data_IF_876169688747
#
_entry.id   IF_876169688747
#
_cell.length_a   1.000
_cell.length_b   1.000
_cell.length_c   1.000
_cell.angle_alpha   90.00
_cell.angle_beta   90.00
_cell.angle_gamma   90.00
#
_symmetry.space_group_name_H-M   'P 1'
#
loop_
_entity.id
_entity.type
_entity.pdbx_description
1 polymer ?
#
# COMPACT_ATOMS: atom_id res chain seq x y z
N UNK A 1 -20.80 9.33 -23.39
CA UNK A 1 -20.85 8.46 -22.12
C UNK A 1 -21.37 6.68 -22.56
N UNK A 2 -21.89 6.60 -23.95
CA UNK A 2 -22.20 5.01 -24.29
C UNK A 2 -21.08 4.75 -24.51
N UNK A 3 -20.77 2.99 -24.31
CA UNK A 3 -19.50 2.18 -24.34
C UNK A 3 -18.20 2.88 -23.66
N UNK A 4 -19.18 3.48 -22.77
CA UNK A 4 -17.78 3.61 -21.41
C UNK A 4 -17.70 2.88 -20.30
N UNK A 5 -18.70 2.11 -20.13
CA UNK A 5 -19.02 1.35 -19.24
C UNK A 5 -19.53 -0.13 -19.35
N UNK A 6 -19.16 -1.86 -19.58
CA UNK A 6 -19.91 -2.92 -19.37
C UNK A 6 -19.76 -3.50 -19.07
N UNK A 7 -21.12 -4.40 -18.74
CA UNK A 7 -20.91 -5.34 -17.34
C UNK A 7 -21.42 -6.74 -18.36
N UNK A 8 -20.71 -7.49 -18.00
CA UNK A 8 -21.27 -8.85 -18.79
C UNK A 8 -21.25 -8.86 -20.38
N UNK A 9 -20.20 -7.82 -20.94
CA UNK A 9 -20.47 -7.38 -22.25
C UNK A 9 -21.74 -6.47 -23.09
N UNK A 10 -22.54 -6.15 -21.78
CA UNK A 10 -23.73 -5.02 -21.69
C UNK A 10 -23.38 -3.77 -21.63
N UNK A 11 -23.38 -3.01 -22.65
CA UNK A 11 -23.33 -1.08 -22.52
C UNK A 11 -24.42 -1.06 -21.19
N UNK A 12 -23.66 -0.48 -19.77
CA UNK A 12 -24.80 -0.06 -18.73
C UNK A 12 -25.39 1.37 -18.83
N UNK A 13 -24.96 2.22 -19.59
CA UNK A 13 -26.00 3.45 -20.48
C UNK A 13 -27.12 3.20 -20.98
N UNK A 14 -26.64 2.09 -22.00
CA UNK A 14 -27.64 1.70 -22.95
C UNK A 14 -28.55 0.91 -22.09
N UNK A 15 -27.81 -0.04 -21.71
CA UNK A 15 -29.20 -0.87 -20.81
C UNK A 15 -30.13 -0.69 -19.88
N UNK A 16 -29.27 0.11 -19.20
CA UNK A 16 -29.49 0.43 -17.70
C UNK A 16 -29.73 2.20 -17.25
N UNK A 17 -29.38 2.91 -17.91
CA UNK A 17 -29.14 4.20 -17.49
C UNK A 17 -28.52 4.62 -16.96
N UNK A 18 -27.68 3.52 -16.53
CA UNK A 18 -25.72 3.96 -15.50
C UNK A 18 -24.39 4.49 -16.29
N UNK A 19 -24.08 5.14 -15.64
CA UNK A 19 -22.49 5.63 -16.08
C UNK A 19 -21.81 6.07 -14.35
N UNK A 20 -20.38 5.62 -14.26
CA UNK A 20 -19.54 6.05 -13.26
C UNK A 20 -19.35 7.55 -12.66
N UNK A 21 -19.97 7.56 -11.85
CA UNK A 21 -19.66 8.93 -11.02
C UNK A 21 -18.46 9.40 -11.10
N UNK A 22 -18.07 10.37 -10.59
CA UNK A 22 -16.59 11.28 -10.26
C UNK A 22 -16.35 10.62 -8.92
N UNK A 23 -15.46 10.01 -8.62
CA UNK A 23 -14.35 9.19 -7.91
C UNK A 23 -15.08 7.75 -7.47
N UNK A 24 -15.94 7.20 -8.75
CA UNK A 24 -16.34 5.97 -8.85
C UNK A 24 -15.27 4.97 -9.00
N UNK A 25 -14.40 5.14 -9.91
CA UNK A 25 -12.65 4.28 -10.22
C UNK A 25 -11.72 4.27 -8.76
N UNK A 26 -12.26 5.36 -7.57
CA UNK A 26 -11.00 4.80 -7.13
C UNK A 26 -10.93 3.86 -5.94
N UNK A 27 -12.14 3.27 -5.95
CA UNK A 27 -12.42 1.62 -5.02
C UNK A 27 -11.39 1.22 -5.75
N UNK A 28 -12.03 0.72 -7.55
CA UNK A 28 -11.72 -0.25 -7.88
C UNK A 28 -9.88 -0.15 -8.50
N UNK A 29 -9.62 1.36 -8.34
CA UNK A 29 -8.05 1.41 -8.68
C UNK A 29 -7.31 1.28 -7.12
N UNK A 30 -8.27 1.03 -6.02
CA UNK A 30 -7.32 0.89 -5.08
C UNK A 30 -6.20 -0.46 -4.75
N UNK A 31 -5.41 -0.59 -4.47
CA UNK A 31 -3.95 -1.66 -4.01
C UNK A 31 -5.12 -2.75 -3.21
N UNK A 32 -5.18 -3.93 -3.70
CA UNK A 32 -5.40 -5.14 -2.78
C UNK A 32 -4.80 -4.90 -1.38
N UNK A 33 -5.16 -5.21 -0.18
CA UNK A 33 -4.48 -5.20 1.07
C UNK A 33 -3.93 -6.87 1.48
N UNK A 34 -2.66 -6.64 2.05
CA UNK A 34 -2.07 -7.96 2.40
C UNK A 34 -2.70 -8.67 3.64
N UNK A 35 -2.73 -9.72 3.65
CA UNK A 35 -3.96 -10.50 4.66
C UNK A 35 -2.43 -10.44 5.94
N UNK A 36 -3.24 -10.45 6.81
CA UNK A 36 -2.44 -10.64 7.75
C UNK A 36 -2.30 -11.65 8.29
N UNK A 37 -0.57 -12.23 8.43
CA UNK A 37 -0.33 -13.35 8.50
C UNK A 37 -0.66 -14.34 9.66
N UNK A 38 -0.71 -15.25 9.24
CA UNK A 38 -1.58 -16.24 10.56
C UNK A 38 -0.21 -16.70 11.62
N UNK A 39 0.70 -16.68 11.38
CA UNK A 39 1.87 -16.23 12.43
C UNK A 39 2.40 -15.16 12.59
N UNK A 40 2.03 -14.90 13.89
CA UNK A 40 2.57 -13.57 14.24
C UNK A 40 2.94 -13.48 15.79
N UNK A 41 4.10 -12.88 16.28
CA UNK A 41 4.36 -12.78 17.86
C UNK A 41 4.66 -11.39 18.14
N UNK A 42 3.96 -11.15 19.53
CA UNK A 42 3.67 -9.89 19.71
C UNK A 42 4.50 -9.81 21.33
N UNK A 43 5.73 -9.85 20.77
CA UNK A 43 6.69 -9.86 22.24
C UNK A 43 6.54 -8.38 23.22
N UNK A 44 6.42 -8.69 24.73
CA UNK A 44 5.90 -7.93 25.80
C UNK A 44 7.03 -6.58 25.63
N UNK A 45 8.81 -7.49 25.49
CA UNK A 45 9.84 -6.72 25.21
C UNK A 45 10.34 -6.26 24.04
N UNK A 46 10.19 -6.41 23.41
CA UNK A 46 10.06 -6.05 21.65
C UNK A 46 9.33 -5.27 21.32
N UNK A 47 9.83 -4.04 20.60
CA UNK A 47 9.22 -3.55 19.34
C UNK A 47 9.02 -4.04 18.24
N UNK A 48 7.36 -3.87 18.18
CA UNK A 48 6.92 -3.92 17.15
C UNK A 48 5.76 -5.13 17.14
N UNK A 49 5.88 -5.98 16.27
CA UNK A 49 5.11 -7.71 16.10
C UNK A 49 5.88 -8.15 14.73
N UNK A 50 6.33 -9.50 15.12
CA UNK A 50 7.19 -10.72 14.06
C UNK A 50 6.00 -10.81 13.39
N UNK A 51 5.93 -10.95 11.63
CA UNK A 51 5.32 -11.61 11.10
C UNK A 51 5.82 -12.46 10.60
N UNK A 52 5.62 -13.73 10.24
CA UNK A 52 5.74 -14.93 8.91
C UNK A 52 5.41 -14.17 7.48
N UNK A 53 6.31 -13.80 6.74
CA UNK A 53 6.50 -13.14 5.38
C UNK A 53 6.70 -13.53 4.85
N UNK A 54 7.10 -15.22 4.49
CA UNK A 54 7.75 -16.30 3.86
C UNK A 54 6.46 -16.68 2.41
N UNK A 55 5.40 -16.02 2.84
CA UNK A 55 4.34 -16.33 2.11
C UNK A 55 3.32 -15.40 2.14
N UNK A 56 3.24 -14.40 1.61
CA UNK A 56 2.19 -13.46 1.78
C UNK A 56 0.99 -13.60 0.58
N UNK A 57 -0.02 -13.67 1.12
CA UNK A 57 -1.09 -13.36 0.40
C UNK A 57 -2.00 -12.19 0.46
N UNK A 58 -2.52 -11.83 -0.81
CA UNK A 58 -3.33 -10.43 -1.06
C UNK A 58 -4.93 -11.26 -0.61
N UNK A 59 -5.17 -9.89 0.25
CA UNK A 59 -6.62 -10.39 0.61
C UNK A 59 -7.90 -9.69 -0.69
N UNK A 60 -8.81 -10.30 -0.07
CA UNK A 60 -9.68 -10.12 -1.21
C UNK A 60 -10.35 -8.22 -1.47
N UNK A 61 -10.19 -7.83 -2.46
CA UNK A 61 -9.93 -6.45 -2.68
C UNK A 61 -11.69 -5.72 -2.83
N UNK A 62 -12.03 -5.02 -1.50
CA UNK A 62 -13.44 -4.59 -1.49
C UNK A 62 -13.22 -3.02 -2.10
N UNK A 63 -14.32 -2.77 -3.35
CA UNK A 63 -14.47 -1.76 -4.32
C UNK A 63 -15.90 -0.88 -4.34
N UNK A 64 -15.83 0.14 -3.40
CA UNK A 64 -16.99 0.87 -3.68
C UNK A 64 -17.06 1.68 -4.96
N UNK A 65 -18.39 1.35 -5.70
CA UNK A 65 -18.64 1.88 -6.68
C UNK A 65 -19.58 3.08 -7.08
N UNK A 66 -19.23 4.20 -7.24
CA UNK A 66 -20.84 5.03 -7.87
C UNK A 66 -21.11 5.49 -8.86
N UNK A 67 -22.43 5.28 -9.07
CA UNK A 67 -22.77 5.34 -9.81
C UNK A 67 -23.93 6.06 -9.95
N UNK A 68 -23.81 6.94 -11.28
CA UNK A 68 -25.25 7.93 -11.67
C UNK A 68 -26.12 7.50 -12.69
N UNK A 69 -27.46 7.84 -12.21
CA UNK A 69 -28.30 7.69 -13.63
C UNK A 69 -29.35 8.84 -14.01
N UNK A 70 -29.33 8.71 -15.72
CA UNK A 70 -30.34 9.93 -16.20
C UNK A 70 -31.05 9.24 -16.80
N UNK A 71 -32.24 9.86 -16.65
CA UNK A 71 -33.52 9.78 -17.59
C UNK A 71 -34.20 8.15 -16.81
N UNK A 72 -34.91 7.89 -17.85
CA UNK A 72 -35.24 6.88 -17.22
C UNK A 72 -34.77 5.40 -17.34
N UNK A 73 -34.25 5.62 -15.70
CA UNK A 73 -33.13 4.45 -15.55
C UNK A 73 -33.88 2.95 -15.15
N UNK A 74 -33.44 1.75 -15.37
CA UNK A 74 -34.08 0.38 -14.95
C UNK A 74 -32.92 -0.19 -14.07
N UNK A 75 -32.85 0.66 -12.93
CA UNK A 75 -32.43 0.21 -11.79
C UNK A 75 -32.61 -0.89 -11.30
N UNK A 76 -33.83 -1.42 -11.25
CA UNK A 76 -34.66 -2.95 -10.93
C UNK A 76 -33.73 -3.90 -12.02
N UNK A 77 -33.40 -3.70 -13.11
CA UNK A 77 -33.03 -4.68 -14.10
C UNK A 77 -31.50 -4.69 -13.74
N UNK A 78 -30.87 -3.72 -13.62
CA UNK A 78 -29.71 -3.35 -13.38
C UNK A 78 -29.52 -4.57 -11.84
N UNK A 79 -30.10 -4.27 -10.65
CA UNK A 79 -29.85 -5.31 -9.77
C UNK A 79 -30.26 -6.58 -9.68
N UNK A 80 -31.23 -6.84 -10.66
CA UNK A 80 -31.66 -8.28 -11.29
C UNK A 80 -30.43 -8.57 -11.81
N UNK A 81 -29.73 -8.22 -12.59
CA UNK A 81 -27.76 -8.52 -13.17
C UNK A 81 -27.39 -8.77 -12.49
N UNK A 82 -26.95 -8.06 -11.53
CA UNK A 82 -25.73 -7.85 -10.66
C UNK A 82 -26.36 -9.11 -9.46
N UNK A 83 -27.59 -9.56 -9.38
CA UNK A 83 -27.58 -10.98 -8.08
C UNK A 83 -27.75 -11.95 -9.07
N UNK A 84 -28.08 -12.01 -10.58
CA UNK A 84 -28.18 -13.53 -11.06
C UNK A 84 -27.21 -14.20 -10.74
N UNK A 85 -26.17 -14.06 -10.71
CA UNK A 85 -24.77 -15.11 -10.12
C UNK A 85 -23.76 -14.41 -9.55
N UNK A 86 -22.99 -15.23 -8.82
CA UNK A 86 -21.52 -14.57 -7.96
C UNK A 86 -20.70 -13.52 -8.57
N UNK A 87 -20.51 -13.83 -9.75
CA UNK A 87 -19.25 -12.95 -10.12
C UNK A 87 -20.28 -12.66 -11.62
N UNK A 88 -19.51 -10.82 -11.68
CA UNK A 88 -19.52 -10.03 -12.84
C UNK A 88 -18.44 -9.55 -13.76
N UNK A 89 -18.15 -9.68 -14.94
CA UNK A 89 -17.14 -8.90 -15.94
C UNK A 89 -17.57 -7.68 -15.53
N UNK A 90 -16.69 -6.77 -15.59
CA UNK A 90 -16.82 -5.24 -15.42
C UNK A 90 -15.74 -4.70 -16.57
N UNK A 91 -16.17 -4.33 -17.15
CA UNK A 91 -15.08 -3.20 -18.47
C UNK A 91 -14.69 -2.07 -18.45
N UNK A 92 -13.93 -1.21 -18.18
CA UNK A 92 -14.17 -0.01 -17.45
C UNK A 92 -13.15 0.88 -18.57
N UNK A 93 -13.92 1.18 -19.66
CA UNK A 93 -13.68 1.29 -21.29
C UNK A 93 -12.38 2.59 -20.33
N UNK A 94 -12.71 3.61 -20.33
CA UNK A 94 -11.96 5.16 -20.16
C UNK A 94 -10.64 4.73 -19.33
N UNK A 95 -10.87 3.89 -18.47
CA UNK A 95 -9.29 3.53 -17.82
C UNK A 95 -8.57 2.19 -18.31
N UNK A 96 -8.87 1.58 -19.24
CA UNK A 96 -8.75 0.09 -20.15
C UNK A 96 -8.55 -1.28 -18.96
N UNK A 97 -9.60 -1.18 -17.68
CA UNK A 97 -9.66 -2.07 -16.90
C UNK A 97 -10.62 -2.55 -17.19
N UNK A 98 -9.90 -4.25 -16.95
CA UNK A 98 -11.34 -5.31 -17.17
C UNK A 98 -11.03 -6.60 -15.35
N UNK A 99 -12.04 -6.87 -14.86
CA UNK A 99 -12.12 -7.25 -13.40
C UNK A 99 -13.68 -7.98 -13.33
N UNK A 100 -13.58 -9.17 -12.94
CA UNK A 100 -14.38 -9.97 -12.07
C UNK A 100 -14.68 -9.15 -10.62
N UNK A 101 -15.91 -8.99 -10.62
CA UNK A 101 -16.31 -8.31 -9.21
C UNK A 101 -18.07 -9.38 -8.56
N UNK A 102 -17.86 -9.73 -7.33
CA UNK A 102 -18.92 -10.07 -6.88
C UNK A 102 -19.22 -9.16 -5.87
N UNK A 103 -21.17 -8.80 -5.73
CA UNK A 103 -21.86 -7.76 -5.21
C UNK A 103 -21.82 -8.09 -3.38
N UNK A 104 -21.14 -7.27 -2.94
CA UNK A 104 -20.95 -7.25 -1.46
C UNK A 104 -22.29 -6.66 -0.60
N UNK A 105 -22.07 -5.31 -1.14
CA UNK A 105 -23.46 -4.69 -0.35
C UNK A 105 -23.46 -3.15 -0.37
N UNK A 106 -25.08 -3.47 -0.57
CA UNK A 106 -25.61 -1.93 -1.18
C UNK A 106 -24.82 -0.58 0.18
N UNK A 107 -23.80 0.14 -0.28
CA UNK A 107 -23.30 1.47 0.72
C UNK A 107 -24.48 2.48 0.81
N UNK A 108 -24.47 2.79 0.11
CA UNK A 108 -25.48 4.37 0.16
C UNK A 108 -26.40 4.56 -1.23
N UNK A 109 -27.39 5.28 -1.12
CA UNK A 109 -28.63 5.58 -1.91
C UNK A 109 -29.17 6.67 -1.70
N UNK A 110 -28.47 7.71 -2.79
CA UNK A 110 -29.78 9.52 -2.74
C UNK A 110 -30.36 9.23 -3.99
N UNK A 111 -31.37 10.30 -3.97
CA UNK A 111 -32.66 10.10 -4.71
C UNK A 111 -32.39 11.89 -4.96
N UNK A 112 -31.86 12.38 -6.23
CA UNK A 112 -31.91 13.56 -6.57
C UNK A 112 -33.28 13.93 -7.69
N UNK A 113 -33.45 15.28 -7.75
CA UNK A 113 -34.72 15.62 -8.52
C UNK A 113 -33.83 15.15 -10.27
N UNK A 114 -34.55 14.33 -10.91
CA UNK A 114 -34.13 13.75 -12.24
C UNK A 114 -33.18 13.14 -12.82
N UNK A 115 -32.44 12.81 -11.56
CA UNK A 115 -31.22 11.88 -11.24
C UNK A 115 -31.28 10.84 -9.74
N UNK A 116 -30.59 10.25 -10.14
CA UNK A 116 -30.37 8.61 -8.91
C UNK A 116 -28.69 8.92 -8.90
N UNK A 117 -28.16 8.97 -7.70
CA UNK A 117 -26.94 8.74 -7.60
C UNK A 117 -26.87 7.53 -6.37
N UNK A 118 -26.21 6.58 -6.64
CA UNK A 118 -25.96 5.51 -5.62
C UNK A 118 -24.59 4.80 -5.62
N UNK A 119 -24.26 4.32 -4.60
CA UNK A 119 -23.10 3.59 -4.61
C UNK A 119 -23.31 1.95 -4.07
N UNK A 120 -22.45 0.92 -4.74
CA UNK A 120 -22.20 -0.38 -4.06
C UNK A 120 -21.23 -0.83 -4.18
N UNK A 121 -20.92 -1.52 -3.00
CA UNK A 121 -19.75 -2.75 -2.47
C UNK A 121 -19.75 -3.99 -3.69
N UNK A 122 -18.47 -4.18 -4.07
CA UNK A 122 -18.23 -5.13 -4.78
C UNK A 122 -16.71 -5.46 -4.59
N UNK A 123 -16.72 -6.99 -4.66
CA UNK A 123 -15.66 -7.80 -4.00
C UNK A 123 -14.62 -8.15 -4.91
N UNK A 124 -13.40 -7.98 -5.46
CA UNK A 124 -12.51 -8.33 -6.26
C UNK A 124 -11.47 -10.12 -5.62
N UNK A 125 -12.22 -11.17 -5.48
CA UNK A 125 -11.65 -12.27 -4.90
C UNK A 125 -10.35 -12.76 -5.31
N UNK A 126 -9.95 -12.17 -6.51
CA UNK A 126 -8.07 -12.42 -7.24
C UNK A 126 -7.71 -11.61 -7.77
N UNK A 127 -7.38 -10.87 -7.04
CA UNK A 127 -6.51 -10.28 -7.00
C UNK A 127 -5.20 -10.37 -7.79
N UNK A 128 -4.42 -9.86 -8.81
CA UNK A 128 -3.21 -10.13 -9.73
C UNK A 128 -3.34 -11.35 -10.03
N UNK A 129 -4.67 -11.91 -10.16
CA UNK A 129 -4.88 -13.62 -10.49
C UNK A 129 -4.26 -13.60 -11.97
N UNK A 130 -3.45 -14.27 -12.60
CA UNK A 130 -2.77 -14.19 -13.82
C UNK A 130 -1.96 -12.87 -14.58
N UNK A 131 -1.52 -12.80 -13.75
CA UNK A 131 -0.31 -11.36 -13.93
C UNK A 131 0.67 -11.76 -14.20
N UNK A 132 1.16 -11.31 -15.98
CA UNK A 132 3.11 -11.75 -15.49
C UNK A 132 3.37 -10.31 -15.37
N UNK A 133 4.60 -10.36 -14.49
CA UNK A 133 5.60 -9.17 -14.50
C UNK A 133 6.42 -8.32 -15.67
N UNK A 134 5.88 -7.14 -16.05
CA UNK A 134 6.39 -6.55 -16.99
C UNK A 134 6.98 -5.37 -15.98
N UNK A 135 8.55 -5.32 -16.44
CA UNK A 135 9.40 -4.16 -16.08
C UNK A 135 9.37 -2.77 -16.50
N UNK A 136 8.94 -2.41 -15.27
CA UNK A 136 8.38 -0.67 -14.90
C UNK A 136 9.21 0.24 -15.64
N UNK A 137 8.86 1.21 -16.45
CA UNK A 137 9.54 2.28 -17.04
C UNK A 137 8.64 3.00 -17.06
N UNK A 138 9.68 5.00 -16.83
CA UNK A 138 8.84 5.79 -16.72
C UNK A 138 10.06 7.00 -16.61
N UNK A 139 9.65 8.03 -17.77
CA UNK A 139 10.12 9.60 -17.31
C UNK A 139 9.31 10.45 -17.18
N UNK A 140 8.09 10.23 -16.30
CA UNK A 140 7.45 10.83 -15.99
C UNK A 140 7.47 12.02 -14.60
N UNK A 141 8.30 11.13 -14.08
CA UNK A 141 8.82 11.90 -12.72
C UNK A 141 10.45 11.86 -12.26
N UNK A 142 10.75 13.21 -11.78
CA UNK A 142 12.09 12.73 -11.53
C UNK A 142 12.79 12.09 -10.35
N UNK A 143 14.20 11.49 -10.36
CA UNK A 143 14.46 10.83 -9.38
C UNK A 143 13.88 12.01 -7.81
N UNK A 144 13.52 10.90 -7.11
CA UNK A 144 13.30 11.78 -5.20
C UNK A 144 13.85 10.84 -4.26
N UNK A 145 15.03 10.19 -4.38
CA UNK A 145 15.24 9.46 -3.47
C UNK A 145 14.63 8.79 -2.44
N UNK A 146 13.52 8.24 -2.80
CA UNK A 146 12.86 7.38 -2.25
C UNK A 146 13.10 5.91 -3.07
N UNK A 147 13.49 4.75 -2.32
CA UNK A 147 14.07 3.96 -3.20
C UNK A 147 13.33 2.33 -2.44
N UNK A 148 12.88 1.71 -3.19
CA UNK A 148 12.68 0.24 -2.45
C UNK A 148 12.75 -0.74 -3.54
N UNK A 149 14.08 -1.44 -2.60
CA UNK A 149 15.25 -2.51 -2.60
C UNK A 149 16.37 -1.72 -3.65
N UNK A 150 16.56 -0.55 -3.78
CA UNK A 150 17.38 -0.15 -4.41
C UNK A 150 16.68 0.75 -5.76
N UNK A 151 15.40 0.73 -6.01
CA UNK A 151 14.98 0.89 -7.07
C UNK A 151 14.24 1.96 -6.58
N UNK A 152 14.56 3.27 -7.02
CA UNK A 152 13.71 4.70 -7.21
C UNK A 152 12.27 4.30 -7.65
N UNK A 153 11.15 5.53 -6.35
CA UNK A 153 9.41 5.50 -7.26
C UNK A 153 9.72 6.02 -8.61
N UNK A 154 10.42 6.84 -8.91
CA UNK A 154 10.78 7.30 -10.03
C UNK A 154 10.37 6.43 -11.12
N UNK A 155 11.29 5.27 -11.53
CA UNK A 155 10.58 4.30 -12.19
C UNK A 155 9.61 3.89 -12.73
N UNK A 156 8.75 3.30 -11.38
CA UNK A 156 7.31 3.04 -12.08
C UNK A 156 6.28 4.63 -12.09
N UNK A 157 7.04 5.69 -12.54
CA UNK A 157 6.11 6.63 -12.21
C UNK A 157 5.28 7.55 -11.11
N UNK A 158 5.83 7.07 -10.02
CA UNK A 158 5.80 7.30 -8.39
C UNK A 158 6.10 8.76 -7.58
N UNK A 159 5.73 9.38 -7.51
CA UNK A 159 5.92 10.78 -6.87
C UNK A 159 5.54 10.99 -5.28
N UNK A 160 6.49 10.35 -4.64
CA UNK A 160 5.91 10.97 -3.08
C UNK A 160 5.74 12.45 -2.63
N UNK A 161 4.94 12.36 -2.40
CA UNK A 161 4.13 13.62 -2.05
C UNK A 161 4.56 14.20 -0.53
N UNK A 162 4.59 15.76 0.01
CA UNK A 162 4.79 16.24 0.85
C UNK A 162 4.08 15.38 2.22
N UNK A 163 4.61 15.73 3.79
CA UNK A 163 4.07 15.05 4.73
C UNK A 163 4.31 13.70 4.57
N UNK A 164 4.80 12.86 3.80
CA UNK A 164 5.32 11.31 4.20
C UNK A 164 6.80 11.41 4.66
N UNK A 165 7.33 12.00 4.80
CA UNK A 165 8.17 12.28 5.83
C UNK A 165 8.58 12.66 7.30
N UNK A 166 7.45 12.99 7.37
CA UNK A 166 7.14 13.15 9.12
C UNK A 166 6.53 11.93 9.18
N UNK A 167 5.75 10.94 8.32
CA UNK A 167 4.83 10.12 8.75
C UNK A 167 6.56 9.17 8.93
N UNK A 168 7.33 9.23 8.60
CA UNK A 168 8.53 8.05 8.32
C UNK A 168 9.39 8.61 9.97
N UNK A 169 9.85 9.82 10.58
CA UNK A 169 10.09 10.19 11.09
C UNK A 169 9.34 10.34 12.55
N UNK A 170 7.99 9.76 12.46
CA UNK A 170 7.24 10.22 13.33
C UNK A 170 7.67 8.62 14.26
N UNK A 171 7.69 8.75 15.69
CA UNK A 171 7.93 7.70 16.53
C UNK A 171 6.78 7.03 16.79
N UNK A 172 6.58 5.62 16.57
CA UNK A 172 4.85 4.82 16.91
C UNK A 172 4.59 5.05 18.35
N UNK A 173 3.13 4.40 18.89
CA UNK A 173 2.73 4.74 20.36
C UNK A 173 3.71 3.47 21.20
N UNK A 174 4.07 3.94 22.52
CA UNK A 174 4.04 3.06 23.14
C UNK A 174 3.25 1.85 23.46
N UNK A 175 4.06 1.01 23.71
CA UNK A 175 3.19 0.01 24.03
C UNK A 175 3.07 -0.44 25.64
N UNK A 176 1.50 -0.74 25.73
CA UNK A 176 1.49 -0.02 27.20
C UNK A 176 1.37 -1.82 28.24
N UNK A 177 2.57 -2.51 28.17
CA UNK A 177 3.41 -3.40 28.77
C UNK A 177 3.60 -2.86 30.12
N UNK A 178 2.81 -3.84 31.03
CA UNK A 178 3.47 -3.83 32.47
C UNK A 178 2.68 -2.97 32.69
N UNK A 179 1.86 -2.21 32.39
CA UNK A 179 1.03 -1.26 33.23
C UNK A 179 -0.41 -2.01 33.90
N UNK A 180 0.25 -1.76 35.32
CA UNK A 180 -0.65 -1.99 36.15
C UNK A 180 -1.14 -0.89 37.21
N UNK A 181 -3.04 -0.47 36.84
CA UNK A 181 -3.62 0.10 37.72
C UNK A 181 -4.38 -0.40 38.51
N UNK A 182 -3.74 0.04 40.12
CA UNK A 182 -4.56 -0.78 40.81
C UNK A 182 -5.73 0.47 41.79
N UNK A 183 -6.84 0.19 41.68
CA UNK A 183 -7.61 0.75 42.16
C UNK A 183 -7.39 1.37 43.63
N UNK A 184 -6.69 0.59 44.39
CA UNK A 184 -6.21 0.93 45.82
C UNK A 184 -5.63 2.13 46.00
N UNK A 185 -4.72 2.14 44.98
CA UNK A 185 -3.34 2.94 44.83
C UNK A 185 -3.66 4.18 44.06
N UNK A 186 -2.98 5.44 44.38
CA UNK A 186 -2.91 6.40 43.31
C UNK A 186 -1.64 6.07 42.13
N UNK A 187 -2.49 6.50 40.76
CA UNK A 187 -1.56 6.46 39.65
C UNK A 187 -0.99 4.99 39.14
N UNK A 188 -0.64 4.50 38.68
CA UNK A 188 -0.08 2.92 37.98
C UNK A 188 1.82 2.88 38.42
N UNK A 189 1.16 1.42 38.16
CA UNK A 189 2.99 0.58 38.13
C UNK A 189 3.46 0.46 36.31
N UNK A 190 4.24 1.03 36.46
CA UNK A 190 4.83 0.69 35.20
C UNK A 190 6.45 0.46 35.10
N UNK A 191 6.82 -0.72 34.02
CA UNK A 191 8.57 -1.33 34.16
C UNK A 191 8.84 0.39 33.96
N UNK A 192 9.94 0.20 34.66
CA UNK A 192 10.72 1.50 34.40
C UNK A 192 12.08 1.07 33.62
N UNK A 193 12.37 -0.01 33.27
CA UNK A 193 13.05 -0.44 32.61
C UNK A 193 13.94 -0.26 31.46
N UNK A 194 12.46 -0.34 30.36
CA UNK A 194 12.88 0.24 29.08
C UNK A 194 11.26 0.41 28.59
N UNK A 195 11.57 1.53 27.67
CA UNK A 195 10.04 1.95 27.07
C UNK A 195 10.25 1.32 25.69
N UNK A 196 8.62 0.48 25.31
CA UNK A 196 8.58 -1.05 23.79
C UNK A 196 7.51 0.12 22.97
N UNK A 197 7.43 0.21 22.09
CA UNK A 197 6.75 0.25 21.04
C UNK A 197 6.04 -0.25 20.58
N UNK A 198 4.79 0.02 19.91
CA UNK A 198 3.55 -0.24 19.13
C UNK A 198 4.41 -0.75 17.38
N UNK A 199 4.13 -1.50 16.65
CA UNK A 199 4.18 -1.80 15.52
C UNK A 199 4.47 -0.46 14.54
N UNK A 200 5.35 -0.08 13.77
CA UNK A 200 5.31 1.12 13.06
C UNK A 200 4.52 1.27 11.94
N UNK A 201 3.86 1.63 11.73
CA UNK A 201 2.39 2.07 10.49
C UNK A 201 2.87 3.24 9.63
N UNK A 202 3.83 3.47 8.25
CA UNK A 202 3.94 4.53 7.95
C UNK A 202 3.26 4.51 6.76
N UNK A 203 2.20 5.76 6.45
CA UNK A 203 1.66 6.22 5.03
C UNK A 203 2.15 6.71 4.16
N UNK A 204 2.75 6.63 3.12
CA UNK A 204 3.22 7.71 2.38
C UNK A 204 2.27 7.93 1.34
N UNK A 205 1.99 9.36 1.33
CA UNK A 205 0.95 10.04 0.26
C UNK A 205 1.94 10.37 -1.35
N UNK A 206 1.73 9.24 -2.15
CA UNK A 206 2.18 8.90 -3.56
C UNK A 206 1.17 9.55 -4.37
N UNK A 207 1.64 9.89 -5.21
CA UNK A 207 1.52 10.30 -7.18
C UNK A 207 1.84 9.33 -7.61
N UNK A 208 1.43 8.30 -8.92
CA UNK A 208 1.58 7.96 -9.65
C UNK A 208 1.14 8.91 -11.24
N UNK A 209 2.07 9.13 -11.74
CA UNK A 209 1.80 10.00 -13.02
C UNK A 209 2.35 8.88 -14.02
N UNK A 210 1.55 8.65 -15.14
CA UNK A 210 1.27 8.30 -16.80
C UNK A 210 0.95 8.64 -17.84
N UNK A 211 1.70 8.69 -19.10
CA UNK A 211 1.28 9.49 -20.11
C UNK A 211 0.15 8.81 -20.69
N UNK A 212 -0.34 7.53 -20.43
CA UNK A 212 -1.31 6.54 -20.68
C UNK A 212 -1.75 5.41 -20.39
N UNK A 213 -2.54 4.69 -20.47
CA UNK A 213 -3.24 3.75 -19.35
C UNK A 213 -2.63 2.24 -19.96
N UNK A 214 -1.64 2.48 -21.11
CA UNK A 214 -0.61 0.69 -21.09
C UNK A 214 0.20 1.22 -20.36
N UNK A 215 0.89 2.02 -20.04
CA UNK A 215 1.79 2.61 -19.31
C UNK A 215 1.83 2.73 -17.60
N UNK A 216 0.80 3.05 -17.39
CA UNK A 216 0.10 3.52 -15.84
C UNK A 216 -0.28 1.60 -15.67
N UNK A 217 -0.75 0.96 -16.08
CA UNK A 217 -1.27 -0.53 -15.49
C UNK A 217 0.30 -1.07 -15.66
N UNK A 218 0.89 -1.21 -17.02
CA UNK A 218 2.05 -1.53 -16.61
C UNK A 218 3.41 -1.17 -15.74
N UNK A 219 3.07 -0.13 -14.75
CA UNK A 219 3.69 0.38 -13.75
C UNK A 219 3.16 0.38 -12.35
N UNK A 220 1.77 0.51 -12.29
CA UNK A 220 1.12 -0.04 -11.30
C UNK A 220 0.86 -1.70 -10.80
N UNK A 221 0.88 -2.27 -11.74
CA UNK A 221 1.21 -3.80 -11.44
C UNK A 221 2.19 -3.88 -10.90
N UNK A 222 3.67 -3.17 -11.65
CA UNK A 222 4.67 -4.00 -11.53
C UNK A 222 5.10 -3.48 -10.10
N UNK A 223 4.94 -2.17 -9.51
CA UNK A 223 5.11 -1.64 -8.34
C UNK A 223 4.29 -2.22 -7.17
N UNK A 224 3.23 -3.36 -7.47
CA UNK A 224 2.34 -3.80 -6.31
C UNK A 224 3.13 -5.08 -6.19
N UNK A 225 3.41 -5.54 -7.60
CA UNK A 225 3.95 -6.80 -7.63
C UNK A 225 5.49 -6.57 -6.92
N UNK A 226 6.39 -5.99 -7.22
CA UNK A 226 7.09 -5.69 -6.09
C UNK A 226 7.37 -5.22 -4.66
N UNK A 227 6.11 -4.92 -3.87
CA UNK A 227 5.77 -4.65 -3.10
C UNK A 227 5.94 -5.86 -2.04
N UNK A 228 5.44 -7.00 -3.20
CA UNK A 228 4.86 -8.53 -2.32
C UNK A 228 5.94 -9.69 -2.83
N UNK A 229 6.44 -9.29 -3.36
CA UNK A 229 7.56 -10.44 -3.84
C UNK A 229 8.17 -10.96 -2.83
N UNK A 230 8.32 -12.07 -3.01
CA UNK A 230 9.23 -12.73 -2.01
C UNK A 230 10.60 -13.63 -2.38
N UNK A 231 11.80 -12.76 -2.03
CA UNK A 231 12.93 -12.94 -2.04
C UNK A 231 13.72 -13.81 -1.21
N UNK A 232 14.75 -14.55 -1.45
CA UNK A 232 15.73 -14.96 -0.68
C UNK A 232 16.42 -14.07 -0.40
N UNK A 233 16.55 -14.26 1.55
CA UNK A 233 17.69 -13.13 1.70
C UNK A 233 18.78 -14.54 2.64
N UNK A 234 19.83 -13.80 3.36
CA UNK A 234 20.83 -15.06 3.46
C UNK A 234 20.86 -14.23 5.06
N UNK A 235 20.30 -15.04 6.21
CA UNK A 235 20.57 -14.58 7.41
C UNK A 235 21.22 -15.64 8.30
N UNK A 236 22.34 -15.36 9.12
CA UNK A 236 23.32 -15.86 9.30
C UNK A 236 23.71 -17.40 8.82
N UNK A 237 23.85 -16.98 7.52
CA UNK A 237 24.39 -18.43 6.61
C UNK A 237 23.18 -19.71 6.41
N UNK A 238 22.08 -18.99 6.82
CA UNK A 238 20.78 -19.85 6.35
C UNK A 238 19.86 -18.87 5.85
N UNK A 239 19.48 -19.61 4.45
CA UNK A 239 18.70 -19.12 3.24
C UNK A 239 17.05 -18.74 3.75
N UNK A 240 16.66 -17.77 4.01
CA UNK A 240 15.14 -17.57 4.24
C UNK A 240 14.39 -16.48 3.64
N UNK A 241 13.29 -17.18 2.77
CA UNK A 241 12.65 -16.20 1.95
C UNK A 241 11.40 -15.08 2.89
N UNK A 242 11.37 -14.25 2.24
CA UNK A 242 10.85 -13.12 2.80
C UNK A 242 10.27 -12.02 1.98
N UNK A 243 9.10 -11.87 2.18
CA UNK A 243 8.44 -10.23 1.74
C UNK A 243 8.96 -9.07 2.28
N UNK A 244 9.73 -9.19 3.09
CA UNK A 244 10.15 -7.58 3.85
C UNK A 244 10.86 -7.05 2.56
N UNK A 245 10.86 -5.80 2.30
CA UNK A 245 11.21 -5.10 1.44
C UNK A 245 12.44 -3.81 2.00
N UNK A 246 13.33 -3.51 1.60
CA UNK A 246 14.24 -1.97 1.96
C UNK A 246 13.66 -0.86 1.59
N UNK A 247 12.99 -0.20 2.27
CA UNK A 247 13.07 1.49 1.90
C UNK A 247 13.97 2.59 2.18
N UNK A 248 14.50 2.94 1.10
CA UNK A 248 15.89 4.09 1.53
C UNK A 248 15.27 5.08 1.21
N UNK A 249 15.77 6.24 2.13
CA UNK A 249 15.41 7.56 1.68
C UNK A 249 16.32 8.41 2.03
N UNK A 250 16.95 8.87 1.09
CA UNK A 250 18.21 9.82 0.58
C UNK A 250 18.05 11.07 1.45
N UNK A 251 17.04 11.39 1.70
CA UNK A 251 17.00 12.83 2.41
C UNK A 251 17.32 13.00 3.65
N UNK A 252 17.14 11.62 4.69
CA UNK A 252 17.84 11.43 5.63
C UNK A 252 18.60 10.47 5.89
N UNK A 253 18.97 9.95 4.51
CA UNK A 253 20.18 9.05 4.87
C UNK A 253 20.10 7.67 5.52
N UNK A 254 18.21 7.22 5.59
CA UNK A 254 17.97 5.57 6.35
C UNK A 254 17.45 4.75 5.57
N UNK A 255 17.75 3.82 5.81
CA UNK A 255 17.04 2.27 5.27
C UNK A 255 16.30 2.27 6.08
N UNK A 256 15.15 1.75 6.00
CA UNK A 256 13.85 0.69 6.78
C UNK A 256 13.84 -0.59 6.51
N UNK A 257 14.08 -1.56 6.92
CA UNK A 257 13.04 -2.74 6.70
C UNK A 257 11.82 -2.39 6.85
N UNK A 258 10.96 -3.15 5.46
CA UNK A 258 9.69 -2.64 6.10
C UNK A 258 8.64 -3.76 5.04
N UNK A 259 6.93 -3.99 5.10
CA UNK A 259 6.44 -4.72 4.40
C UNK A 259 5.09 -3.88 4.16
N UNK A 260 5.05 -4.33 2.95
CA UNK A 260 3.40 -3.77 2.54
C UNK A 260 2.28 -4.25 3.30
N UNK A 261 1.65 -3.16 3.21
CA UNK A 261 0.14 -3.38 4.15
C UNK A 261 -0.86 -3.20 3.31
N UNK A 262 -1.16 -1.87 2.48
CA UNK A 262 -2.13 -1.56 1.61
C UNK A 262 -1.85 -0.47 0.89
N UNK A 263 -2.97 -0.22 0.27
CA UNK A 263 -2.76 0.64 -0.71
C UNK A 263 -4.14 1.94 -1.42
N UNK A 264 -4.38 2.47 -0.93
CA UNK A 264 -5.46 3.65 -1.22
C UNK A 264 -6.00 4.50 -1.88
N UNK A 265 -6.25 4.29 -3.00
CA UNK A 265 -6.26 5.51 -4.15
C UNK A 265 -7.46 6.73 -3.61
N UNK A 266 -7.10 7.79 -3.97
CA UNK A 266 -8.02 9.04 -3.31
C UNK A 266 -8.35 9.88 -4.12
N UNK A 267 -7.61 9.84 -5.41
CA UNK A 267 -8.07 10.49 -6.70
C UNK A 267 -7.46 10.02 -7.95
N UNK A 268 -8.12 9.65 -8.89
CA UNK A 268 -7.81 9.68 -10.32
C UNK A 268 -8.36 10.45 -11.30
N UNK A 269 -7.10 11.16 -12.24
CA UNK A 269 -7.25 12.15 -12.85
C UNK A 269 -6.93 11.47 -13.98
N UNK A 270 -8.41 10.82 -15.11
CA UNK A 270 -7.74 10.58 -16.55
C UNK A 270 -7.46 11.30 -17.94
N UNK A 271 -7.77 12.23 -17.38
CA UNK A 271 -7.31 13.73 -18.73
C UNK A 271 -6.12 14.23 -19.02
N UNK A 272 -5.40 14.01 -20.08
CA UNK A 272 -4.48 14.24 -20.49
C UNK A 272 -2.88 13.32 -19.66
N UNK A 273 -2.45 14.07 -19.40
CA UNK A 273 -1.23 12.78 -18.22
C UNK A 273 -2.17 12.37 -17.25
N UNK A 274 -1.97 10.50 -16.79
CA UNK A 274 -2.53 9.94 -15.84
C UNK A 274 -2.31 10.74 -14.58
N UNK A 275 -3.43 10.69 -13.62
CA UNK A 275 -2.54 10.73 -11.77
C UNK A 275 -3.28 10.33 -11.25
N UNK A 276 -2.83 9.83 -10.44
CA UNK A 276 -3.39 8.57 -9.45
C UNK A 276 -2.70 8.93 -8.22
N UNK A 277 -3.24 9.31 -7.58
CA UNK A 277 -3.38 9.97 -5.83
C UNK A 277 -3.72 8.46 -5.33
N UNK A 278 -2.51 8.27 -4.40
CA UNK A 278 -2.73 7.17 -3.45
C UNK A 278 -2.30 7.25 -1.91
N UNK A 279 -2.59 6.83 -1.01
CA UNK A 279 -2.01 6.72 0.33
C UNK A 279 -1.03 4.99 0.30
N UNK A 280 -0.10 4.74 0.48
CA UNK A 280 0.78 3.71 0.69
C UNK A 280 1.33 3.23 2.09
N UNK A 281 0.79 2.37 2.65
CA UNK A 281 0.82 2.03 4.23
C UNK A 281 1.90 0.69 3.95
N UNK A 282 2.97 0.90 5.11
CA UNK A 282 4.28 0.40 5.01
C UNK A 282 4.08 0.21 6.43
N UNK A 283 4.69 -1.24 6.41
CA UNK A 283 5.05 -1.80 7.89
C UNK A 283 6.37 -1.74 8.49
N UNK A 284 7.00 -0.62 9.12
CA UNK A 284 8.35 -1.14 9.28
C UNK A 284 8.47 -2.37 10.53
N UNK A 285 9.46 -2.74 10.40
CA UNK A 285 9.96 -4.21 10.95
C UNK A 285 10.90 -3.96 11.99
N UNK A 286 11.94 -2.73 11.70
CA UNK A 286 12.81 -2.29 12.14
C UNK A 286 12.52 -0.28 12.10
N UNK A 287 12.48 0.51 12.93
CA UNK A 287 13.01 1.68 12.94
C UNK A 287 13.37 3.05 14.05
N UNK A 288 13.99 2.19 14.13
CA UNK A 288 15.36 2.84 15.72
C UNK A 288 16.14 3.68 14.91
N UNK A 289 16.64 4.70 14.53
CA UNK A 289 17.44 5.00 13.81
C UNK A 289 18.83 5.06 15.32
N UNK A 290 19.99 4.92 14.59
CA UNK A 290 21.39 4.73 15.30
C UNK A 290 21.29 3.81 16.13
N UNK A 291 20.63 2.44 16.01
CA UNK A 291 21.20 1.17 16.25
C UNK A 291 22.21 0.50 15.25
N UNK A 292 22.19 0.68 14.20
CA UNK A 292 23.22 0.23 13.23
C UNK A 292 24.40 1.13 13.73
N UNK A 293 24.93 0.30 13.97
CA UNK A 293 26.49 0.76 13.73
C UNK A 293 27.53 0.55 12.24
N UNK A 294 27.59 1.67 11.67
CA UNK A 294 27.90 1.86 10.75
C UNK A 294 29.81 1.67 10.72
N UNK A 295 30.60 0.43 11.05
CA UNK A 295 31.82 0.25 11.57
C UNK A 295 32.82 0.42 10.41
N UNK A 296 33.73 1.52 10.45
CA UNK A 296 34.59 1.05 9.22
C UNK A 296 35.61 0.18 9.58
N UNK A 297 36.10 -0.64 8.15
CA UNK A 297 36.65 -1.44 8.08
C UNK A 297 37.70 -1.65 7.21
N UNK A 298 38.63 -1.66 7.14
CA UNK A 298 39.66 -2.26 6.53
C UNK A 298 39.15 -2.85 5.40
N UNK A 299 39.87 -3.14 3.99
CA UNK A 299 39.62 -3.75 2.69
C UNK A 299 39.39 -5.60 3.37
N UNK A 300 40.32 -5.63 4.43
CA UNK A 300 40.15 -7.41 5.15
C UNK A 300 39.68 -7.58 5.53
N UNK A 301 38.99 -6.75 5.77
CA UNK A 301 37.37 -6.79 6.88
C UNK A 301 37.73 -6.63 7.90
N UNK A 302 38.79 -5.88 8.63
CA UNK A 302 39.43 -5.66 10.53
C UNK A 302 38.65 -4.24 10.51
N UNK A 303 37.85 -4.46 11.81
CA UNK A 303 37.33 -2.96 12.35
C UNK A 303 38.31 -2.03 12.80
N UNK A 304 38.20 -0.83 12.12
CA UNK A 304 38.84 -0.24 12.41
C UNK A 304 38.86 0.68 14.16
N UNK A 305 39.56 0.79 14.94
CA UNK A 305 39.36 1.51 15.99
C UNK A 305 39.90 2.86 16.14
N UNK A 306 39.93 3.44 17.40
CA UNK A 306 40.30 4.86 17.89
C UNK A 306 41.69 4.43 18.10
N UNK A 307 42.66 5.14 18.30
CA UNK A 307 44.02 5.38 18.51
C UNK A 307 44.40 5.25 19.73
N UNK A 308 43.33 5.30 20.65
CA UNK A 308 42.92 4.94 22.31
C UNK A 308 42.70 3.05 22.27
N UNK A 309 41.88 2.77 21.17
CA UNK A 309 41.53 1.22 21.16
C UNK A 309 40.61 0.63 22.02
N UNK A 310 39.88 1.85 22.48
CA UNK A 310 39.00 2.06 23.02
C UNK A 310 37.08 1.84 22.42
N UNK A 311 37.36 2.50 20.93
CA UNK A 311 35.95 2.26 20.14
C UNK A 311 35.90 2.07 19.15
N UNK A 312 35.26 1.56 18.66
CA UNK A 312 35.11 1.33 16.72
C UNK A 312 34.61 2.62 16.53
N UNK A 313 35.33 2.87 14.79
CA UNK A 313 35.13 4.34 14.01
C UNK A 313 33.44 4.15 13.46
N UNK A 314 32.43 4.92 13.65
CA UNK A 314 31.09 4.31 13.77
C UNK A 314 30.76 5.92 12.28
N UNK A 315 30.73 5.81 11.28
CA UNK A 315 30.65 6.68 10.32
C UNK A 315 29.46 7.38 10.46
N UNK A 316 28.62 6.91 11.04
CA UNK A 316 27.24 7.56 11.45
C UNK A 316 27.45 8.93 12.11
N UNK A 317 28.41 8.54 13.53
CA UNK A 317 28.59 9.48 14.21
C UNK A 317 29.38 10.58 13.98
N UNK A 318 30.20 10.61 12.75
CA UNK A 318 31.37 11.48 12.21
C UNK A 318 30.55 12.18 11.21
N UNK A 319 30.11 11.90 10.27
CA UNK A 319 29.16 12.35 8.52
C UNK A 319 28.13 13.32 9.07
N UNK A 320 27.65 13.95 10.24
CA UNK A 320 26.78 14.74 10.53
C UNK A 320 27.37 15.97 10.76
#
# INVERSE_FOLDING_TARGET
MKGLFYIDGKDALSQFGLFIAEGGYNGVMSFPALKTPEQSNNWAEYDGVEFDLSDPKLDTKEAEIKFSAIGEYQTGDFITLISDKAYHTFYFVEIGYTCKLRLVTEANSQLLIGAKAFSLKFADDFPMNGYTYLKPSSNTVPIQGYELDGVDFSVYGIRVLEGSEAQITKCPPVKKNMLRNIVTQNGAIYDDKKVVFQQKEVALSCCLIAKNFMEFWRNYNAFLHDLIRVVEVDEDGIKVQTAERSLFVEKIYEEYPCYYKDGKVSLLEPNGNIWCKFTLTLVFTSFRIGEDEYLLSSEDGELIITEDGEFYIDLKRYGS
#
